data_IF_189363105870
#
_entry.id   IF_189363105870
#
_cell.length_a   1.000
_cell.length_b   1.000
_cell.length_c   1.000
_cell.angle_alpha   90.00
_cell.angle_beta   90.00
_cell.angle_gamma   90.00
#
_symmetry.space_group_name_H-M   'P 1'
#
loop_
_entity.id
_entity.type
_entity.pdbx_description
1 polymer ?
#
# COMPACT_ATOMS: atom_id res chain seq x y z
N UNK A 1 6.95 -7.95 -64.04
CA UNK A 1 8.36 -7.81 -63.14
C UNK A 1 8.05 -8.47 -61.93
N UNK A 2 8.52 -10.06 -62.02
CA UNK A 2 8.30 -10.72 -60.91
C UNK A 2 9.13 -10.68 -59.89
N UNK A 3 8.60 -10.38 -58.58
CA UNK A 3 9.61 -10.65 -57.32
C UNK A 3 9.92 -11.99 -56.97
N UNK A 4 11.23 -12.52 -57.20
CA UNK A 4 11.33 -13.52 -56.20
C UNK A 4 12.22 -13.70 -54.92
N UNK A 5 11.01 -13.84 -54.13
CA UNK A 5 11.05 -13.60 -52.58
C UNK A 5 11.87 -15.35 -52.06
N UNK A 6 13.64 -15.37 -51.68
CA UNK A 6 14.18 -16.33 -51.74
C UNK A 6 13.52 -17.33 -50.16
N UNK A 7 13.18 -18.58 -50.56
CA UNK A 7 12.92 -19.48 -49.47
C UNK A 7 14.40 -19.59 -48.61
N UNK A 8 14.71 -19.29 -47.96
CA UNK A 8 16.00 -19.90 -47.16
C UNK A 8 15.61 -19.53 -45.50
N UNK A 9 15.13 -19.91 -44.98
CA UNK A 9 14.68 -19.88 -43.17
C UNK A 9 13.54 -20.60 -42.83
N UNK A 10 14.24 -21.93 -42.99
CA UNK A 10 13.50 -22.99 -42.41
C UNK A 10 14.03 -24.02 -42.02
N UNK A 11 15.18 -23.92 -40.96
CA UNK A 11 15.99 -24.84 -40.49
C UNK A 11 16.49 -24.67 -39.11
N UNK A 12 15.89 -23.15 -38.39
CA UNK A 12 17.08 -23.28 -37.14
C UNK A 12 15.84 -23.63 -36.22
N UNK A 13 14.79 -23.83 -35.60
CA UNK A 13 13.46 -24.06 -34.96
C UNK A 13 13.29 -25.27 -34.42
N UNK A 14 14.31 -26.04 -34.67
CA UNK A 14 14.14 -27.97 -34.36
C UNK A 14 15.52 -27.83 -32.78
N UNK A 15 15.75 -27.06 -32.35
CA UNK A 15 16.65 -27.25 -31.11
C UNK A 15 16.36 -26.49 -29.90
N UNK A 16 15.46 -26.11 -29.28
CA UNK A 16 15.49 -25.43 -27.86
C UNK A 16 14.22 -25.77 -27.24
N UNK A 17 13.96 -27.06 -27.84
CA UNK A 17 13.09 -27.97 -26.98
C UNK A 17 13.44 -29.08 -25.86
N UNK A 18 14.53 -29.04 -25.37
CA UNK A 18 15.19 -30.22 -24.73
C UNK A 18 15.94 -29.47 -23.16
N UNK A 19 15.35 -27.97 -22.85
CA UNK A 19 15.98 -28.36 -21.77
C UNK A 19 15.02 -27.23 -20.93
N UNK A 20 13.91 -27.59 -20.71
CA UNK A 20 12.96 -27.03 -19.51
C UNK A 20 12.73 -28.32 -18.85
N UNK A 21 13.80 -29.01 -18.50
CA UNK A 21 13.63 -30.52 -17.33
C UNK A 21 13.95 -30.20 -15.99
N UNK A 22 13.88 -29.58 -15.10
CA UNK A 22 14.83 -29.59 -13.96
C UNK A 22 14.55 -28.26 -13.05
N UNK A 23 13.67 -27.33 -12.98
CA UNK A 23 13.72 -26.79 -11.47
C UNK A 23 12.26 -26.56 -11.03
N UNK A 24 12.03 -28.03 -10.42
CA UNK A 24 11.10 -27.93 -9.70
C UNK A 24 11.34 -27.66 -8.20
N UNK A 25 12.21 -26.59 -7.99
CA UNK A 25 12.01 -26.22 -6.56
C UNK A 25 11.16 -25.97 -5.99
N UNK A 26 10.43 -26.58 -5.15
CA UNK A 26 9.66 -27.01 -4.41
C UNK A 26 10.27 -26.01 -2.85
N UNK A 27 9.14 -25.19 -2.68
CA UNK A 27 8.41 -25.69 -1.62
C UNK A 27 8.63 -26.11 -0.36
N UNK A 28 9.76 -24.91 0.39
CA UNK A 28 10.30 -24.48 1.30
C UNK A 28 9.47 -23.33 1.99
N UNK A 29 8.66 -22.77 1.16
CA UNK A 29 8.39 -21.66 1.77
C UNK A 29 6.62 -21.96 2.59
N UNK A 30 6.56 -23.03 2.05
CA UNK A 30 4.88 -23.35 2.61
C UNK A 30 4.93 -23.71 4.41
N UNK A 31 6.04 -24.57 4.70
CA UNK A 31 6.06 -24.65 5.77
C UNK A 31 6.29 -23.71 7.17
N UNK A 32 7.13 -22.52 6.34
CA UNK A 32 7.48 -21.46 7.07
C UNK A 32 6.02 -20.52 7.90
N UNK A 33 4.93 -20.69 6.90
CA UNK A 33 3.59 -20.31 7.00
C UNK A 33 3.10 -20.50 8.15
N UNK A 34 3.41 -22.36 8.05
CA UNK A 34 2.36 -22.85 8.37
C UNK A 34 2.95 -22.64 10.26
N UNK A 35 3.89 -23.05 10.38
CA UNK A 35 4.79 -23.16 11.45
C UNK A 35 4.85 -21.23 12.54
N UNK A 36 4.80 -20.42 12.07
CA UNK A 36 4.52 -19.08 12.15
C UNK A 36 3.16 -19.01 12.87
N UNK A 37 1.80 -19.29 12.46
CA UNK A 37 0.65 -19.06 12.66
C UNK A 37 0.13 -19.95 13.94
N UNK A 38 0.68 -21.38 14.54
CA UNK A 38 0.63 -21.65 15.42
C UNK A 38 0.32 -21.46 16.67
N UNK A 39 0.67 -20.80 17.20
CA UNK A 39 0.75 -19.73 18.50
C UNK A 39 -0.39 -19.15 18.74
N UNK A 40 -1.72 -19.38 18.87
CA UNK A 40 -3.03 -18.77 19.15
C UNK A 40 -2.70 -17.26 20.01
N UNK A 41 -1.49 -16.93 20.98
CA UNK A 41 -1.28 -15.91 21.97
C UNK A 41 -0.37 -14.59 21.06
N UNK A 42 0.48 -15.22 19.41
CA UNK A 42 0.77 -14.20 18.67
C UNK A 42 -0.29 -13.88 17.34
N UNK A 43 -1.20 -14.78 17.16
CA UNK A 43 -2.28 -14.55 16.35
C UNK A 43 -3.28 -13.32 16.75
N UNK A 44 -3.41 -13.33 18.14
CA UNK A 44 -4.70 -12.34 18.56
C UNK A 44 -3.64 -11.26 18.80
N UNK A 45 -2.44 -10.93 19.39
CA UNK A 45 -1.40 -9.79 19.23
C UNK A 45 -1.85 -9.04 17.67
N UNK A 46 -1.07 -10.05 17.26
CA UNK A 46 -1.10 -9.56 15.45
C UNK A 46 -2.40 -8.98 15.07
N UNK A 47 -3.59 -9.43 15.34
CA UNK A 47 -4.86 -9.12 15.25
C UNK A 47 -5.42 -7.59 15.60
N UNK A 48 -4.98 -7.63 16.77
CA UNK A 48 -5.17 -6.31 17.51
C UNK A 48 -4.25 -5.13 17.15
N UNK A 49 -3.00 -5.75 16.82
CA UNK A 49 -2.01 -4.77 15.77
C UNK A 49 -2.88 -4.07 14.37
N UNK A 50 -3.07 -5.00 13.90
CA UNK A 50 -3.84 -4.71 12.72
C UNK A 50 -5.23 -4.02 12.45
N UNK A 51 -5.93 -4.45 13.50
CA UNK A 51 -7.25 -3.84 14.04
C UNK A 51 -6.96 -1.85 14.34
N UNK A 52 -5.74 -1.83 15.23
CA UNK A 52 -5.43 -0.34 15.59
C UNK A 52 -5.11 0.00 14.29
N UNK A 53 -3.85 -0.43 13.12
CA UNK A 53 -3.49 0.44 12.42
C UNK A 53 -4.46 0.59 11.33
N UNK A 54 -5.65 -0.20 11.08
CA UNK A 54 -6.79 0.01 10.17
C UNK A 54 -7.60 0.95 10.80
N UNK A 55 -7.88 0.99 11.84
CA UNK A 55 -8.49 2.73 12.78
C UNK A 55 -7.78 3.46 12.39
N UNK A 56 -6.55 3.30 12.92
CA UNK A 56 -5.70 5.13 12.09
C UNK A 56 -5.65 5.34 10.70
N UNK A 57 -5.68 4.12 9.83
CA UNK A 57 -5.91 4.47 8.22
C UNK A 57 -7.66 4.66 7.83
N UNK A 58 -8.56 4.83 8.28
CA UNK A 58 -9.34 5.01 8.11
C UNK A 58 -9.69 6.89 9.13
N UNK A 59 -8.83 6.95 9.92
CA UNK A 59 -9.01 8.43 11.07
C UNK A 59 -8.09 9.15 9.17
N UNK A 60 -6.83 8.80 8.79
CA UNK A 60 -6.14 9.55 7.97
C UNK A 60 -7.45 9.85 6.86
N UNK A 61 -8.19 8.95 6.28
CA UNK A 61 -8.98 8.75 5.46
C UNK A 61 -9.77 10.04 5.20
N UNK A 62 -10.46 10.02 6.95
CA UNK A 62 -11.09 10.97 7.29
C UNK A 62 -11.10 12.60 7.58
N UNK A 63 -9.90 12.62 7.56
CA UNK A 63 -8.75 13.62 7.69
C UNK A 63 -8.35 14.08 6.33
N UNK A 64 -7.96 13.65 5.46
CA UNK A 64 -7.96 14.05 4.01
C UNK A 64 -9.14 14.53 3.29
N UNK A 65 -10.21 13.73 3.85
CA UNK A 65 -11.79 14.64 3.32
C UNK A 65 -12.08 15.84 4.06
N UNK A 66 -11.84 15.77 5.32
CA UNK A 66 -12.30 17.11 5.66
C UNK A 66 -11.23 18.42 5.42
N UNK A 67 -9.96 18.09 4.42
CA UNK A 67 -8.84 18.94 4.84
C UNK A 67 -9.69 19.61 3.15
N UNK A 68 -9.65 18.59 1.80
CA UNK A 68 -10.63 18.69 1.18
C UNK A 68 -11.79 19.53 1.08
N UNK A 69 -12.99 19.46 2.16
CA UNK A 69 -13.87 19.83 2.16
C UNK A 69 -13.59 21.17 2.64
N UNK A 70 -12.90 21.78 3.45
CA UNK A 70 -12.15 23.00 3.85
C UNK A 70 -11.38 23.61 2.72
N UNK A 71 -10.71 23.19 1.78
CA UNK A 71 -10.19 24.05 0.89
C UNK A 71 -11.59 24.48 -0.42
N UNK A 72 -12.44 23.12 -0.59
CA UNK A 72 -13.88 24.17 -1.15
C UNK A 72 -14.33 24.88 -0.48
N UNK A 73 -14.74 25.07 0.57
CA UNK A 73 -15.13 25.98 1.35
C UNK A 73 -14.15 27.40 1.58
N UNK A 74 -13.58 27.57 1.43
CA UNK A 74 -12.18 28.67 1.00
C UNK A 74 -12.90 28.88 -0.04
N UNK A 75 -12.55 28.19 -1.44
CA UNK A 75 -12.53 28.48 -2.82
C UNK A 75 -13.94 28.61 -3.04
N UNK A 76 -15.20 28.93 -2.31
CA UNK A 76 -16.55 29.69 -2.77
C UNK A 76 -17.03 30.80 -1.75
N UNK A 77 -15.64 30.67 -0.73
CA UNK A 77 -16.27 32.10 0.40
C UNK A 77 -15.95 32.91 -0.27
N UNK A 78 -16.90 34.21 -0.30
CA UNK A 78 -16.51 35.71 -0.98
C UNK A 78 -15.11 36.58 0.07
N UNK A 79 -14.69 37.24 -0.94
CA UNK A 79 -13.66 37.96 -0.69
C UNK A 79 -13.86 38.87 0.76
N UNK A 80 -15.14 39.45 1.07
CA UNK A 80 -15.59 40.39 1.68
C UNK A 80 -15.91 39.45 2.99
N UNK A 81 -15.93 38.43 3.42
CA UNK A 81 -15.91 37.04 4.67
C UNK A 81 -14.45 36.73 5.34
N UNK A 82 -13.69 38.50 5.41
CA UNK A 82 -12.51 38.08 6.23
C UNK A 82 -12.33 37.42 7.28
N UNK A 83 -13.37 37.58 8.10
CA UNK A 83 -13.08 36.42 9.54
C UNK A 83 -13.04 35.19 9.29
N UNK A 84 -14.81 34.54 8.29
CA UNK A 84 -14.94 33.32 7.50
C UNK A 84 -13.66 32.82 7.47
N UNK A 85 -12.79 33.35 5.91
CA UNK A 85 -11.56 32.90 5.51
C UNK A 85 -10.47 32.30 6.79
N UNK A 86 -10.31 33.29 7.49
CA UNK A 86 -9.26 33.24 8.50
C UNK A 86 -9.46 31.74 8.96
N UNK A 87 -10.50 32.07 9.84
CA UNK A 87 -11.21 30.51 10.43
C UNK A 87 -10.77 29.50 9.55
N UNK A 88 -11.57 29.49 8.21
CA UNK A 88 -10.73 28.49 7.21
C UNK A 88 -8.99 28.02 7.64
N UNK A 89 -8.88 29.25 7.18
CA UNK A 89 -7.18 28.96 7.24
C UNK A 89 -6.46 28.12 8.39
N UNK A 90 -7.13 28.77 9.17
CA UNK A 90 -6.63 28.12 10.68
C UNK A 90 -6.97 26.69 10.80
N UNK A 91 -8.46 25.86 10.67
CA UNK A 91 -8.81 25.22 10.58
C UNK A 91 -7.79 24.04 9.73
N UNK A 92 -7.48 24.33 8.50
CA UNK A 92 -6.72 23.93 7.13
C UNK A 92 -4.90 23.83 8.48
N UNK A 93 -4.60 24.64 9.09
CA UNK A 93 -3.45 24.28 9.37
C UNK A 93 -3.55 23.38 10.67
N UNK A 94 -4.71 23.07 11.52
CA UNK A 94 -4.60 21.93 12.24
C UNK A 94 -4.94 20.93 12.04
N UNK A 95 -5.91 20.84 10.72
CA UNK A 95 -6.14 19.51 9.71
C UNK A 95 -4.87 19.10 9.09
N UNK A 96 -3.56 19.24 8.82
CA UNK A 96 -2.74 19.26 8.46
C UNK A 96 -1.77 18.74 9.39
N UNK A 97 -1.43 19.67 10.18
CA UNK A 97 -0.85 18.51 11.55
C UNK A 97 -1.29 17.73 12.19
N UNK A 98 -2.72 17.37 12.19
CA UNK A 98 -3.33 16.03 12.71
C UNK A 98 -3.10 14.82 12.11
N UNK A 99 -3.26 15.47 10.76
CA UNK A 99 -2.57 14.14 9.67
C UNK A 99 -1.05 14.00 9.71
N UNK A 100 -0.57 14.73 9.84
CA UNK A 100 1.43 14.06 9.82
C UNK A 100 1.59 13.37 11.43
N UNK A 101 0.69 13.85 12.24
CA UNK A 101 1.08 12.89 13.89
C UNK A 101 -0.06 11.64 13.10
N UNK A 102 -0.94 11.56 12.11
CA UNK A 102 -1.90 10.58 11.96
C UNK A 102 -1.00 9.49 11.73
N UNK A 103 0.15 9.94 10.45
CA UNK A 103 0.66 9.39 9.60
C UNK A 103 1.97 9.12 10.46
N UNK A 104 2.79 9.87 11.01
CA UNK A 104 3.77 9.15 12.30
C UNK A 104 3.09 7.99 12.87
N UNK A 105 1.78 7.96 13.46
CA UNK A 105 1.45 6.84 14.54
C UNK A 105 1.19 5.68 13.20
N UNK A 106 0.88 5.82 12.27
CA UNK A 106 0.73 4.63 11.76
C UNK A 106 2.09 3.73 11.14
N UNK A 107 3.02 4.57 10.84
CA UNK A 107 4.64 3.99 10.15
C UNK A 107 5.17 3.95 12.07
N UNK A 108 4.75 4.00 13.21
CA UNK A 108 5.07 3.45 14.04
C UNK A 108 4.53 2.02 14.51
N UNK A 109 3.10 2.43 14.14
CA UNK A 109 2.44 0.77 14.34
C UNK A 109 3.22 -0.21 13.57
N UNK A 110 3.14 0.18 12.10
CA UNK A 110 3.83 -0.82 11.10
C UNK A 110 5.21 -1.54 11.47
N UNK A 111 5.94 -0.31 12.05
CA UNK A 111 7.33 -1.04 12.57
C UNK A 111 7.09 -1.72 13.96
N UNK A 112 6.47 -1.63 14.47
CA UNK A 112 5.86 -2.45 15.78
C UNK A 112 5.35 -4.15 15.11
N UNK A 113 4.73 -3.73 14.15
CA UNK A 113 4.24 -4.74 13.35
C UNK A 113 5.26 -5.78 12.47
N UNK A 114 5.92 -5.39 12.29
CA UNK A 114 7.14 -5.85 11.64
C UNK A 114 8.17 -6.15 12.42
N UNK A 115 8.01 -5.53 13.70
CA UNK A 115 9.48 -6.12 14.47
C UNK A 115 8.78 -7.41 15.57
N UNK A 116 7.21 -7.22 15.29
CA UNK A 116 6.62 -8.90 16.42
C UNK A 116 6.63 -9.85 15.38
N UNK A 117 6.80 -9.93 14.21
CA UNK A 117 6.82 -10.74 13.10
C UNK A 117 5.10 -11.20 12.83
N UNK A 118 4.62 -10.04 12.61
CA UNK A 118 3.32 -10.22 12.63
C UNK A 118 3.49 -10.90 10.89
N UNK A 119 2.59 -11.62 10.24
CA UNK A 119 2.21 -11.94 8.90
C UNK A 119 1.28 -10.96 8.21
N UNK A 120 1.51 -10.30 6.96
CA UNK A 120 0.66 -9.58 5.98
C UNK A 120 0.54 -8.19 6.12
N UNK A 121 1.77 -7.39 6.15
CA UNK A 121 2.18 -6.63 5.98
C UNK A 121 3.52 -6.51 4.54
N UNK A 122 3.06 -6.47 3.32
CA UNK A 122 3.94 -5.97 2.27
C UNK A 122 4.42 -4.37 2.58
N UNK A 123 5.21 -4.33 2.86
CA UNK A 123 6.36 -3.12 2.76
C UNK A 123 6.35 -2.53 1.16
#
# INVERSE_FOLDING_TARGET
MAQRICLKSLSFLVGIAALSLGFAENAHSEDYKRTVITDPSISRRCELLTEKRAEKIANKQRILALIERNKHLQSITPENKVTVKRKLETNLGHLQHELILTQTQIQYQEENIVRKGCPGIAL
#
